data_IF_119672687512
#
_entry.id   IF_119672687512
#
_cell.length_a   1.000
_cell.length_b   1.000
_cell.length_c   1.000
_cell.angle_alpha   90.00
_cell.angle_beta   90.00
_cell.angle_gamma   90.00
#
_symmetry.space_group_name_H-M   'P 1'
#
loop_
_entity.id
_entity.type
_entity.pdbx_description
1 polymer ?
#
# COMPACT_ATOMS: atom_id res chain seq x y z
N UNK A 1 65.03 -2.47 -12.12
CA UNK A 1 63.74 -3.05 -11.31
C UNK A 1 62.32 -2.73 -11.56
N UNK A 2 61.20 -2.65 -11.76
CA UNK A 2 59.91 -2.45 -12.43
C UNK A 2 59.61 -2.05 -10.93
N UNK A 3 59.01 -0.97 -10.70
CA UNK A 3 58.79 -0.71 -9.57
C UNK A 3 57.07 -1.32 -9.22
N UNK A 4 56.61 -1.66 -8.05
CA UNK A 4 55.76 -2.07 -8.13
C UNK A 4 54.66 -1.15 -8.03
N UNK A 5 53.24 -1.45 -8.73
CA UNK A 5 51.92 -0.27 -9.11
C UNK A 5 51.43 -0.27 -7.82
N UNK A 6 50.63 0.88 -7.42
CA UNK A 6 49.85 1.11 -6.24
C UNK A 6 48.61 0.13 -6.52
N UNK A 7 48.33 -0.05 -5.27
CA UNK A 7 46.42 -1.03 -5.40
C UNK A 7 45.67 -0.28 -5.95
N UNK A 8 44.65 -0.89 -6.53
CA UNK A 8 43.85 -0.53 -7.39
C UNK A 8 42.41 -0.07 -6.21
N UNK A 9 41.72 0.34 -6.57
CA UNK A 9 40.71 1.02 -5.70
C UNK A 9 39.11 0.10 -6.35
N UNK A 10 38.69 -0.35 -5.52
CA UNK A 10 36.89 -0.57 -6.01
C UNK A 10 36.07 -0.11 -5.20
N UNK A 11 35.07 0.20 -5.97
CA UNK A 11 34.12 1.18 -5.56
C UNK A 11 32.38 0.37 -6.21
N UNK A 12 31.84 0.55 -5.20
CA UNK A 12 30.21 0.47 -5.34
C UNK A 12 30.06 1.37 -6.51
N UNK A 13 29.37 0.60 -7.25
CA UNK A 13 28.14 1.68 -8.04
C UNK A 13 26.99 1.82 -7.66
N UNK A 14 26.03 2.65 -8.15
CA UNK A 14 24.36 2.71 -8.29
C UNK A 14 24.01 1.60 -8.73
N UNK A 15 24.62 0.53 -9.55
CA UNK A 15 24.37 -0.19 -10.14
C UNK A 15 24.35 -1.40 -8.94
N UNK A 16 23.58 -2.51 -8.52
CA UNK A 16 24.14 -3.56 -7.57
C UNK A 16 25.14 -4.65 -7.95
N UNK A 17 24.73 -5.00 -9.75
CA UNK A 17 25.25 -5.56 -10.13
C UNK A 17 27.23 -5.71 -11.25
N UNK A 18 27.15 -4.42 -10.93
CA UNK A 18 28.52 -3.52 -10.99
C UNK A 18 29.39 -2.99 -10.43
N UNK A 19 30.49 -2.94 -9.91
CA UNK A 19 31.71 -2.89 -9.75
C UNK A 19 32.54 -1.91 -10.18
N UNK A 20 32.83 -0.65 -9.78
CA UNK A 20 33.81 0.05 -10.18
C UNK A 20 35.35 -0.10 -9.92
N UNK A 21 36.57 -0.14 -10.57
CA UNK A 21 37.74 -0.74 -10.63
C UNK A 21 38.45 0.40 -11.53
N UNK A 22 39.15 1.18 -10.11
CA UNK A 22 39.95 2.59 -10.86
C UNK A 22 41.44 1.88 -10.18
N UNK A 23 42.62 2.13 -11.08
CA UNK A 23 44.03 2.34 -10.85
C UNK A 23 44.63 2.79 -11.46
N UNK A 24 45.40 3.68 -11.05
CA UNK A 24 46.41 4.44 -11.54
C UNK A 24 47.43 3.56 -12.63
N UNK A 25 47.78 4.05 -13.95
CA UNK A 25 48.86 3.85 -14.88
C UNK A 25 49.90 4.07 -14.69
N UNK A 26 50.92 3.50 -14.36
CA UNK A 26 52.67 3.86 -14.38
C UNK A 26 52.87 4.63 -15.28
N UNK A 27 53.95 5.82 -15.18
CA UNK A 27 54.46 6.56 -16.57
C UNK A 27 55.68 5.82 -16.84
N UNK A 28 56.01 5.13 -16.05
CA UNK A 28 57.85 4.43 -16.19
C UNK A 28 57.29 3.16 -16.97
N UNK A 29 57.81 3.12 -18.16
CA UNK A 29 57.94 1.77 -19.12
C UNK A 29 56.30 1.59 -20.11
N UNK A 30 55.71 2.91 -19.79
CA UNK A 30 54.95 2.85 -21.46
C UNK A 30 54.42 1.69 -21.18
N UNK A 31 53.33 0.94 -20.15
CA UNK A 31 52.69 -0.44 -20.40
C UNK A 31 51.14 0.00 -21.36
N UNK A 32 51.31 -0.98 -22.30
CA UNK A 32 50.20 -1.02 -23.23
C UNK A 32 49.35 -1.79 -22.76
N UNK A 33 48.73 -2.36 -21.67
CA UNK A 33 47.98 -3.37 -21.41
C UNK A 33 48.04 -4.01 -19.98
N UNK A 34 46.73 -3.93 -19.37
CA UNK A 34 46.51 -4.31 -17.89
C UNK A 34 45.91 -5.70 -17.69
N UNK A 35 46.15 -5.99 -16.91
CA UNK A 35 45.50 -7.19 -16.49
C UNK A 35 44.63 -6.73 -15.12
N UNK A 36 43.44 -7.39 -14.41
CA UNK A 36 42.85 -7.06 -13.26
C UNK A 36 42.69 -8.30 -12.70
N UNK A 37 42.49 -8.64 -11.92
CA UNK A 37 42.35 -10.22 -10.41
C UNK A 37 41.26 -9.50 -9.90
N UNK A 38 40.22 -10.51 -9.58
CA UNK A 38 39.63 -10.04 -7.92
C UNK A 38 39.79 -11.55 -7.30
N UNK A 39 39.89 -11.28 -6.04
CA UNK A 39 40.36 -12.16 -5.11
C UNK A 39 39.47 -12.20 -4.27
N UNK A 40 38.42 -13.36 -3.78
CA UNK A 40 37.80 -13.69 -3.04
C UNK A 40 38.20 -14.10 -1.34
N UNK A 41 37.33 -13.77 -0.80
CA UNK A 41 37.40 -14.14 0.80
C UNK A 41 37.81 -15.14 0.99
N UNK A 42 37.33 -16.24 0.08
CA UNK A 42 37.35 -17.92 0.22
C UNK A 42 38.42 -18.38 -0.50
N UNK A 43 39.23 -17.87 -1.11
CA UNK A 43 40.63 -17.92 -1.97
C UNK A 43 40.82 -17.95 -3.61
N UNK A 44 39.84 -17.71 -4.26
CA UNK A 44 38.94 -17.71 -5.82
C UNK A 44 39.82 -16.63 -6.33
N UNK A 45 40.36 -16.84 -7.28
CA UNK A 45 40.77 -15.62 -8.43
C UNK A 45 40.01 -15.53 -9.53
N UNK A 46 39.27 -14.68 -9.76
CA UNK A 46 38.69 -14.61 -11.19
C UNK A 46 39.33 -13.50 -12.00
N UNK A 47 39.41 -13.40 -13.77
CA UNK A 47 39.98 -12.44 -14.11
C UNK A 47 38.77 -11.63 -14.64
N UNK A 48 38.65 -10.57 -15.29
CA UNK A 48 38.52 -9.41 -15.85
C UNK A 48 38.33 -9.34 -17.21
N UNK A 49 37.21 -9.52 -18.14
CA UNK A 49 37.65 -9.84 -19.36
C UNK A 49 36.78 -8.31 -19.75
N UNK A 50 37.64 -7.63 -20.38
CA UNK A 50 37.94 -6.49 -21.09
C UNK A 50 37.08 -6.32 -22.49
N UNK A 51 36.82 -7.73 -23.01
CA UNK A 51 36.31 -7.66 -24.39
C UNK A 51 34.37 -7.52 -24.00
N UNK A 52 34.16 -8.37 -22.89
CA UNK A 52 32.83 -8.74 -22.19
C UNK A 52 32.33 -7.36 -21.29
N UNK A 53 33.20 -6.95 -20.53
CA UNK A 53 33.34 -6.03 -19.51
C UNK A 53 32.86 -6.48 -17.85
N UNK A 54 33.22 -8.42 -18.01
CA UNK A 54 32.56 -9.06 -16.94
C UNK A 54 33.66 -9.51 -16.36
N UNK A 55 33.82 -9.80 -14.94
CA UNK A 55 34.21 -10.78 -14.10
C UNK A 55 33.91 -12.47 -14.41
N UNK A 56 34.91 -13.08 -15.25
CA UNK A 56 34.79 -14.29 -15.37
C UNK A 56 34.73 -15.62 -14.26
N UNK A 57 34.49 -16.78 -14.51
CA UNK A 57 34.09 -17.72 -13.85
C UNK A 57 35.93 -18.23 -12.77
N UNK A 58 36.06 -18.24 -11.73
CA UNK A 58 37.29 -19.18 -11.62
C UNK A 58 38.10 -19.43 -12.38
N UNK A 59 39.62 -20.03 -12.55
CA UNK A 59 40.30 -20.33 -14.01
C UNK A 59 40.23 -20.01 -15.05
N UNK A 60 39.12 -19.10 -15.59
CA UNK A 60 39.11 -18.84 -16.66
C UNK A 60 40.26 -17.55 -16.71
N UNK A 61 40.95 -17.59 -18.59
CA UNK A 61 41.39 -16.43 -18.96
C UNK A 61 40.83 -15.38 -19.46
N UNK A 62 40.62 -13.82 -18.94
CA UNK A 62 40.01 -12.87 -19.06
C UNK A 62 40.78 -11.87 -20.32
N UNK A 63 40.39 -11.32 -21.27
CA UNK A 63 41.40 -10.32 -22.08
C UNK A 63 42.00 -9.36 -21.28
N UNK A 64 42.78 -8.98 -21.51
CA UNK A 64 43.64 -7.92 -20.69
C UNK A 64 42.90 -6.32 -21.51
N UNK A 65 42.98 -5.47 -20.65
CA UNK A 65 42.69 -4.08 -20.56
C UNK A 65 43.50 -3.42 -21.59
N UNK A 66 43.28 -2.82 -22.99
CA UNK A 66 44.51 -2.17 -23.91
C UNK A 66 44.40 -0.70 -23.04
N UNK A 67 45.12 -0.25 -22.73
CA UNK A 67 45.57 1.26 -22.14
C UNK A 67 45.71 2.18 -23.83
N UNK A 68 46.05 3.19 -23.66
CA UNK A 68 45.95 4.16 -24.61
C UNK A 68 47.35 4.82 -24.57
N UNK A 69 47.73 5.20 -25.49
CA UNK A 69 49.41 5.87 -25.01
C UNK A 69 49.02 6.94 -24.25
N UNK A 70 49.75 7.47 -23.42
CA UNK A 70 49.37 8.37 -22.48
C UNK A 70 49.45 9.57 -23.00
N UNK A 71 48.34 10.68 -22.95
CA UNK A 71 48.59 11.85 -23.67
C UNK A 71 49.54 12.57 -23.17
N UNK A 72 50.60 13.86 -23.39
CA UNK A 72 50.96 14.38 -22.40
C UNK A 72 50.97 15.38 -21.50
N UNK A 73 50.60 14.47 -20.36
CA UNK A 73 50.00 15.26 -18.89
C UNK A 73 50.76 14.79 -17.48
N UNK A 74 51.56 15.70 -17.09
CA UNK A 74 52.20 15.63 -15.71
C UNK A 74 51.53 14.45 -15.00
N UNK A 75 50.09 14.13 -14.73
CA UNK A 75 49.51 13.56 -13.60
C UNK A 75 49.62 11.95 -14.04
N UNK A 76 49.73 10.98 -13.45
CA UNK A 76 49.65 9.39 -13.74
C UNK A 76 48.19 9.58 -14.35
N UNK A 77 47.81 8.91 -15.67
CA UNK A 77 46.49 8.49 -16.22
C UNK A 77 45.57 7.33 -15.68
N UNK A 78 44.63 7.56 -14.92
CA UNK A 78 43.59 7.05 -13.92
C UNK A 78 42.84 6.40 -15.07
N UNK A 79 43.01 5.30 -14.63
CA UNK A 79 42.09 4.20 -15.72
C UNK A 79 40.42 4.02 -14.85
N UNK A 80 39.64 4.00 -15.17
CA UNK A 80 38.19 3.19 -14.67
C UNK A 80 37.94 2.38 -15.45
N UNK A 81 37.41 1.10 -14.68
CA UNK A 81 36.68 -0.14 -15.43
C UNK A 81 35.15 -0.18 -14.47
N UNK A 82 34.39 -0.72 -15.33
CA UNK A 82 33.13 -0.93 -14.64
C UNK A 82 33.26 -2.76 -14.98
N UNK A 83 33.48 -3.64 -13.92
CA UNK A 83 32.98 -5.03 -13.51
C UNK A 83 31.68 -5.43 -13.47
N UNK A 84 31.13 -6.23 -14.27
CA UNK A 84 29.51 -7.12 -13.81
C UNK A 84 29.79 -8.50 -13.97
N UNK A 85 28.95 -9.16 -13.23
CA UNK A 85 28.92 -10.56 -12.68
C UNK A 85 29.97 -11.18 -11.55
N UNK A 86 30.03 -10.44 -10.70
CA UNK A 86 30.12 -10.43 -9.28
C UNK A 86 28.96 -10.92 -8.57
N UNK A 87 29.23 -11.66 -8.05
CA UNK A 87 27.84 -12.10 -6.93
C UNK A 87 28.32 -11.55 -5.92
N UNK A 88 27.41 -12.24 -4.18
CA UNK A 88 27.78 -11.26 -3.23
C UNK A 88 28.58 -12.13 -2.72
N UNK A 89 29.81 -11.34 -1.98
CA UNK A 89 31.03 -11.75 -1.11
C UNK A 89 32.06 -10.70 -1.18
N UNK A 90 33.10 -10.34 -0.42
CA UNK A 90 33.95 -9.99 -0.06
C UNK A 90 35.07 -10.01 -0.91
N UNK A 91 35.39 -8.93 -1.68
CA UNK A 91 36.30 -8.88 -2.86
C UNK A 91 37.26 -7.95 -2.82
N UNK A 92 38.69 -8.20 -3.15
CA UNK A 92 39.80 -7.19 -3.19
C UNK A 92 40.54 -7.31 -5.34
N UNK A 93 41.26 -6.37 -5.23
CA UNK A 93 41.26 -6.32 -6.65
C UNK A 93 43.13 -6.54 -6.40
N UNK A 94 43.85 -6.64 -7.67
CA UNK A 94 44.92 -6.49 -8.12
C UNK A 94 45.23 -6.19 -9.81
N UNK A 95 46.37 -5.64 -9.95
CA UNK A 95 46.32 -4.69 -11.39
C UNK A 95 47.95 -5.40 -11.46
N UNK A 96 48.23 -5.39 -12.65
CA UNK A 96 49.52 -5.63 -13.58
C UNK A 96 49.87 -5.34 -14.67
N UNK A 97 50.44 -5.12 -15.36
CA UNK A 97 50.88 -3.69 -16.84
C UNK A 97 52.28 -5.32 -17.25
N UNK A 98 51.55 -4.72 -18.60
CA UNK A 98 52.81 -5.37 -19.66
C UNK A 98 52.85 -4.45 -20.74
N UNK A 99 53.87 -4.43 -21.33
CA UNK A 99 54.15 -3.50 -22.71
C UNK A 99 54.06 -4.25 -23.72
N UNK A 100 53.78 -3.88 -24.99
CA UNK A 100 53.36 -4.46 -26.26
C UNK A 100 54.31 -5.87 -26.54
N UNK A 101 55.28 -5.65 -26.00
CA UNK A 101 56.85 -6.26 -26.59
C UNK A 101 56.79 -7.55 -25.49
N UNK A 102 56.45 -7.58 -24.44
CA UNK A 102 56.96 -8.12 -23.24
C UNK A 102 56.16 -9.59 -23.41
N UNK A 103 56.69 -10.39 -23.05
CA UNK A 103 56.19 -11.98 -23.12
C UNK A 103 55.12 -11.60 -21.90
N UNK A 104 55.94 -11.79 -20.46
CA UNK A 104 55.81 -11.88 -18.75
C UNK A 104 54.84 -10.29 -18.89
N UNK A 105 54.10 -10.44 -17.81
CA UNK A 105 53.39 -9.25 -17.23
C UNK A 105 54.22 -8.83 -15.95
N UNK A 106 54.28 -7.21 -15.65
CA UNK A 106 55.17 -6.94 -14.98
C UNK A 106 54.83 -7.34 -13.39
N UNK A 107 55.28 -6.82 -12.31
CA UNK A 107 54.77 -6.97 -10.96
C UNK A 107 53.69 -6.41 -10.58
N UNK A 108 52.94 -7.58 -9.76
CA UNK A 108 51.31 -7.29 -9.39
C UNK A 108 51.20 -6.35 -8.37
N UNK A 109 50.35 -5.20 -8.20
CA UNK A 109 50.06 -4.50 -7.20
C UNK A 109 49.96 -5.03 -6.02
N UNK A 110 49.93 -4.37 -4.66
CA UNK A 110 49.08 -4.68 -3.64
C UNK A 110 47.79 -5.13 -3.48
N UNK A 111 47.05 -5.72 -3.06
CA UNK A 111 45.46 -5.80 -3.03
C UNK A 111 44.95 -4.58 -2.60
N UNK A 112 43.60 -3.91 -3.18
CA UNK A 112 42.47 -3.06 -2.72
C UNK A 112 42.52 -3.39 -1.42
N UNK A 113 41.89 -2.46 -0.89
CA UNK A 113 40.69 -2.43 0.55
C UNK A 113 39.99 -3.62 -0.18
N UNK A 114 39.42 -4.39 0.62
CA UNK A 114 38.18 -5.11 1.17
C UNK A 114 36.50 -4.30 -0.01
N UNK A 115 36.18 -5.01 -0.78
CA UNK A 115 34.89 -4.63 -1.22
C UNK A 115 33.65 -5.98 -0.84
N UNK A 116 32.87 -4.88 0.53
CA UNK A 116 31.89 -6.30 0.96
C UNK A 116 30.46 -5.68 -0.10
N UNK A 117 29.68 -7.10 -0.41
CA UNK A 117 28.77 -7.06 -1.60
C UNK A 117 27.99 -8.07 -0.79
N UNK A 118 26.66 -7.42 0.09
CA UNK A 118 25.85 -8.60 0.50
C UNK A 118 24.17 -8.17 0.13
N UNK A 119 23.95 -9.35 0.35
CA UNK A 119 22.37 -8.97 -0.02
C UNK A 119 21.52 -7.64 1.03
N UNK A 120 20.44 -7.59 0.39
CA UNK A 120 19.95 -6.61 1.48
C UNK A 120 19.83 -6.63 2.86
N UNK A 121 19.60 -5.76 4.17
CA UNK A 121 19.07 -5.92 5.52
C UNK A 121 18.02 -6.19 5.37
N UNK A 122 17.18 -6.44 6.26
CA UNK A 122 15.39 -6.81 6.31
C UNK A 122 14.81 -5.26 6.22
N UNK A 123 13.69 -5.44 5.82
CA UNK A 123 12.72 -3.84 6.03
C UNK A 123 12.29 -3.89 6.92
N UNK A 124 11.80 -2.42 7.54
CA UNK A 124 11.25 -2.74 8.41
C UNK A 124 9.61 -3.25 8.45
N UNK A 125 9.18 -3.61 9.67
CA UNK A 125 7.93 -4.08 9.59
C UNK A 125 6.64 -2.90 8.55
N UNK A 126 6.29 -3.58 7.97
CA UNK A 126 5.10 -2.44 6.98
C UNK A 126 3.93 -2.30 8.15
N UNK A 127 4.07 -0.98 7.70
CA UNK A 127 2.44 -0.55 8.53
C UNK A 127 1.43 -0.37 7.61
N UNK A 128 0.19 -0.94 7.81
CA UNK A 128 -1.04 -1.58 7.36
C UNK A 128 -2.38 -0.57 7.51
N UNK A 129 -3.04 -0.38 6.96
CA UNK A 129 -4.28 0.92 7.29
C UNK A 129 -5.22 0.12 6.40
N UNK A 130 -6.42 0.12 6.58
CA UNK A 130 -7.65 -0.67 6.28
C UNK A 130 -8.20 0.79 5.14
N UNK A 131 -8.50 0.36 3.94
CA UNK A 131 -8.83 1.05 2.73
C UNK A 131 -11.06 1.34 2.58
N UNK A 132 -11.18 0.09 2.39
CA UNK A 132 -12.29 -0.42 2.25
C UNK A 132 -12.29 -1.69 2.74
N UNK A 133 -13.54 -2.84 2.82
CA UNK A 133 -14.04 -4.01 3.27
C UNK A 133 -13.81 -5.12 2.48
N UNK A 134 -12.20 -4.63 1.46
CA UNK A 134 -11.44 -5.41 0.34
C UNK A 134 -10.63 -4.76 0.18
N UNK A 135 -10.16 -3.96 0.98
CA UNK A 135 -8.74 -3.43 0.63
C UNK A 135 -7.45 -2.42 1.31
N UNK A 136 -6.86 -3.18 1.53
CA UNK A 136 -5.85 -2.93 2.87
C UNK A 136 -4.07 -1.43 1.88
N UNK A 137 -3.98 -0.65 2.23
CA UNK A 137 -3.13 0.31 2.03
C UNK A 137 -2.04 -0.32 2.77
N UNK A 138 -0.88 -0.63 2.21
CA UNK A 138 0.71 -1.15 3.16
C UNK A 138 1.49 -0.15 2.39
N UNK A 139 2.26 0.49 3.62
CA UNK A 139 3.29 0.93 3.68
C UNK A 139 4.49 0.49 4.11
N UNK A 140 5.85 0.86 3.14
CA UNK A 140 7.05 -0.01 3.75
C UNK A 140 8.05 0.76 2.97
N UNK A 141 9.20 0.59 3.40
CA UNK A 141 10.82 1.50 3.41
C UNK A 141 11.39 0.25 3.49
N UNK A 142 12.39 0.51 2.17
CA UNK A 142 12.97 -0.76 1.54
C UNK A 142 14.31 -0.01 1.55
N UNK A 143 15.91 -1.05 2.22
CA UNK A 143 17.04 -0.71 2.21
C UNK A 143 17.40 0.22 1.02
N UNK A 144 18.70 0.95 0.97
CA UNK A 144 19.17 1.58 -0.08
C UNK A 144 20.21 0.89 -1.30
N UNK A 145 19.50 0.26 -2.82
CA UNK A 145 19.98 -0.13 -3.54
C UNK A 145 19.36 -1.47 -3.87
N UNK A 146 18.08 -1.43 -3.15
CA UNK A 146 17.03 -2.59 -3.81
C UNK A 146 16.73 -2.34 -5.19
N UNK A 147 16.35 -2.88 -5.85
CA UNK A 147 16.05 -2.90 -7.59
C UNK A 147 14.33 -3.48 -7.04
N UNK A 148 14.04 -4.44 -6.66
CA UNK A 148 12.75 -5.26 -6.48
C UNK A 148 12.57 -5.64 -4.99
N UNK A 149 11.19 -6.14 -4.68
CA UNK A 149 11.07 -6.57 -3.76
C UNK A 149 9.59 -7.57 -3.99
N UNK A 150 9.08 -7.95 -2.43
CA UNK A 150 7.78 -8.67 -2.72
C UNK A 150 7.15 -8.64 -1.10
N UNK A 151 6.00 -8.45 -1.56
CA UNK A 151 5.13 -8.45 -0.38
C UNK A 151 4.08 -9.38 -0.51
N UNK A 152 4.13 -10.10 0.76
CA UNK A 152 3.81 -11.52 1.32
C UNK A 152 2.20 -10.93 2.23
N UNK A 153 1.36 -11.47 1.99
CA UNK A 153 0.07 -11.30 2.92
C UNK A 153 0.17 -12.54 4.01
N UNK A 154 -0.07 -13.11 5.10
CA UNK A 154 -0.32 -14.74 5.75
C UNK A 154 -2.03 -14.09 6.42
N UNK A 155 -3.37 -14.98 5.85
CA UNK A 155 -4.02 -15.16 6.61
C UNK A 155 -3.70 -15.67 8.12
N UNK A 156 -4.96 -15.66 9.15
CA UNK A 156 -4.96 -15.45 10.12
C UNK A 156 -4.77 -17.77 10.19
N UNK A 157 -3.75 -18.07 10.73
CA UNK A 157 -3.84 -19.54 11.04
C UNK A 157 -3.00 -20.23 10.30
N UNK A 158 -2.60 -19.41 9.01
CA UNK A 158 -1.93 -20.16 7.51
C UNK A 158 -0.73 -20.55 7.66
N UNK A 159 0.23 -21.46 7.25
CA UNK A 159 1.66 -21.38 7.07
C UNK A 159 2.59 -20.93 5.97
N UNK A 160 1.23 -20.62 5.06
CA UNK A 160 2.02 -20.54 3.69
C UNK A 160 1.55 -18.80 3.08
N UNK A 161 2.43 -17.70 2.85
CA UNK A 161 1.62 -16.55 2.96
C UNK A 161 1.09 -16.70 1.29
N UNK A 162 0.36 -15.48 0.91
CA UNK A 162 0.21 -15.52 -0.53
C UNK A 162 1.13 -14.16 -1.01
N UNK A 163 1.78 -14.25 -2.10
CA UNK A 163 2.33 -12.73 -3.07
C UNK A 163 1.18 -12.32 -3.70
N UNK A 164 1.45 -10.73 -3.18
CA UNK A 164 1.00 -9.91 -4.18
C UNK A 164 1.34 -9.32 -5.99
N UNK A 165 0.51 -9.58 -6.19
CA UNK A 165 1.09 -9.43 -7.94
C UNK A 165 0.98 -8.27 -8.18
N UNK A 166 2.20 -7.59 -9.16
CA UNK A 166 2.55 -6.43 -9.45
C UNK A 166 1.52 -5.40 -10.28
N UNK A 167 0.89 -6.10 -11.27
CA UNK A 167 0.26 -5.88 -11.86
C UNK A 167 -1.15 -5.25 -11.35
N UNK A 168 -1.57 -6.27 -10.90
CA UNK A 168 -3.13 -6.23 -10.08
C UNK A 168 -2.95 -5.51 -8.80
N UNK A 169 -2.22 -5.70 -8.43
CA UNK A 169 -2.37 -5.47 -6.89
C UNK A 169 -3.68 -6.23 -6.38
N UNK A 170 -3.10 -7.88 -6.77
CA UNK A 170 -4.13 -8.63 -5.90
C UNK A 170 -3.36 -9.63 -5.50
N UNK A 171 -4.00 -10.45 -3.90
CA UNK A 171 -3.22 -11.89 -4.28
C UNK A 171 -3.23 -12.88 -4.95
N UNK A 172 -1.94 -13.23 -5.01
CA UNK A 172 -1.72 -14.53 -5.83
C UNK A 172 -2.42 -15.43 -5.73
N UNK A 173 -2.45 -17.02 -6.41
CA UNK A 173 -2.98 -18.24 -5.91
C UNK A 173 -2.13 -18.62 -4.80
N UNK A 174 -2.40 -19.41 -3.82
CA UNK A 174 -1.41 -20.37 -2.89
C UNK A 174 -0.51 -20.79 -3.78
N UNK A 175 0.92 -20.65 -3.45
CA UNK A 175 2.36 -21.18 -3.73
C UNK A 175 2.74 -20.34 -4.92
N UNK A 176 1.85 -19.28 -5.62
CA UNK A 176 2.58 -18.43 -6.85
C UNK A 176 3.10 -17.57 -6.32
N UNK A 177 4.86 -17.24 -6.72
CA UNK A 177 5.49 -16.64 -6.44
C UNK A 177 6.39 -15.76 -7.18
N UNK A 178 6.77 -14.13 -6.87
CA UNK A 178 7.27 -13.91 -7.78
C UNK A 178 7.14 -12.11 -7.72
N UNK A 179 8.30 -11.22 -7.80
CA UNK A 179 8.33 -10.15 -7.34
C UNK A 179 7.17 -9.06 -7.16
N UNK A 180 6.80 -7.87 -6.22
CA UNK A 180 5.38 -7.28 -6.44
C UNK A 180 5.99 -6.14 -7.14
N UNK A 181 6.83 -5.92 -6.52
CA UNK A 181 7.18 -4.27 -7.34
C UNK A 181 8.51 -4.39 -7.83
N UNK A 182 9.13 -3.47 -8.66
CA UNK A 182 10.22 -2.71 -8.97
C UNK A 182 10.28 -1.68 -9.37
N UNK A 183 12.10 -1.13 -9.62
CA UNK A 183 12.05 0.28 -10.06
C UNK A 183 11.84 1.37 -8.71
N UNK A 184 13.01 1.26 -7.55
CA UNK A 184 12.56 1.43 -6.26
C UNK A 184 12.95 2.46 -6.34
N UNK A 185 12.07 3.95 -5.32
CA UNK A 185 12.58 5.15 -4.54
C UNK A 185 12.24 4.78 -3.20
N UNK A 186 12.87 5.36 -1.95
CA UNK A 186 12.59 5.17 -0.97
C UNK A 186 10.76 5.43 -0.39
N UNK A 187 10.58 4.40 0.07
CA UNK A 187 9.30 4.44 0.59
C UNK A 187 8.45 4.06 -0.33
N UNK A 188 7.65 2.73 -0.43
CA UNK A 188 6.36 2.83 -0.74
C UNK A 188 5.10 3.15 -0.25
N UNK A 189 3.80 2.75 -1.16
CA UNK A 189 2.72 2.66 -0.57
C UNK A 189 1.95 1.60 -1.94
N UNK A 190 1.59 0.70 -1.68
CA UNK A 190 0.44 -0.36 -2.65
C UNK A 190 -0.55 -0.50 -1.74
N UNK A 191 -1.55 -0.55 -2.90
CA UNK A 191 -3.29 -0.67 -2.12
C UNK A 191 -3.71 -2.25 -2.61
N UNK A 192 -3.64 -3.16 -1.77
CA UNK A 192 -3.87 -4.36 -2.56
C UNK A 192 -5.30 -4.72 -2.14
N UNK A 193 -6.44 -5.31 -3.36
CA UNK A 193 -7.35 -5.47 -3.63
C UNK A 193 -7.75 -7.15 -3.74
N UNK A 194 -9.31 -7.13 -3.28
CA UNK A 194 -9.82 -8.43 -3.24
C UNK A 194 -9.37 -8.77 -2.39
N UNK A 195 -9.54 -8.68 -1.27
CA UNK A 195 -9.61 -9.12 0.15
C UNK A 195 -10.79 -9.42 0.77
N UNK A 196 -10.87 -10.32 1.68
CA UNK A 196 -11.44 -10.49 2.32
C UNK A 196 -12.00 -10.48 4.17
N UNK A 197 -13.09 -9.50 3.92
CA UNK A 197 -13.26 -8.72 5.13
C UNK A 197 -13.09 -9.09 6.15
N UNK A 198 -13.95 -10.90 6.41
CA UNK A 198 -13.48 -11.38 7.74
C UNK A 198 -12.04 -12.75 7.92
N UNK A 199 -10.88 -12.03 7.69
CA UNK A 199 -9.93 -12.76 7.47
C UNK A 199 -9.04 -11.63 7.90
N UNK A 200 -8.65 -12.19 9.30
CA UNK A 200 -7.15 -11.24 9.70
C UNK A 200 -6.31 -11.61 9.05
N UNK A 201 -5.37 -10.37 8.40
CA UNK A 201 -3.85 -10.62 7.68
C UNK A 201 -2.92 -10.19 8.49
N UNK A 202 -1.81 -10.53 8.56
CA UNK A 202 -0.50 -10.23 8.48
C UNK A 202 0.24 -10.15 7.34
N UNK A 203 0.99 -8.70 7.50
CA UNK A 203 1.97 -8.68 6.01
C UNK A 203 3.70 -8.67 6.37
N UNK A 204 4.24 -8.86 5.53
CA UNK A 204 5.71 -9.05 5.11
C UNK A 204 6.08 -8.29 4.03
N UNK A 205 7.60 -7.93 4.08
CA UNK A 205 7.83 -7.55 2.86
C UNK A 205 9.54 -7.93 2.43
N UNK A 206 10.13 -8.50 1.69
CA UNK A 206 11.56 -8.45 1.37
C UNK A 206 12.02 -7.40 0.02
N UNK A 207 13.27 -7.45 0.05
CA UNK A 207 14.05 -6.72 -1.16
C UNK A 207 15.08 -7.41 -1.61
N UNK A 208 15.42 -6.90 -3.05
CA UNK A 208 16.74 -7.50 -3.55
C UNK A 208 17.39 -6.44 -4.34
N UNK A 209 18.68 -6.94 -3.91
CA UNK A 209 19.44 -5.85 -4.59
C UNK A 209 20.21 -6.03 -5.60
N UNK A 210 20.33 -7.36 -6.37
CA UNK A 210 20.68 -7.70 -7.63
C UNK A 210 22.01 -8.56 -7.13
N UNK A 211 22.13 -8.70 -5.67
CA UNK A 211 23.16 -9.99 -5.62
C UNK A 211 22.62 -10.60 -4.87
N UNK A 212 21.06 -11.23 -3.99
CA UNK A 212 20.35 -11.50 -3.55
C UNK A 212 19.16 -10.90 -2.61
N UNK A 213 18.04 -11.55 -2.02
CA UNK A 213 17.34 -11.37 -1.39
C UNK A 213 17.59 -11.13 -0.15
N UNK A 214 17.09 -10.21 0.47
CA UNK A 214 17.18 -9.74 2.28
C UNK A 214 16.24 -10.57 2.90
N UNK A 215 16.64 -10.49 4.52
CA UNK A 215 15.74 -11.56 5.13
C UNK A 215 14.31 -10.82 4.84
N UNK A 216 13.32 -11.62 5.25
CA UNK A 216 11.96 -11.09 5.88
C UNK A 216 11.63 -9.79 6.58
N UNK A 217 10.96 -9.01 6.19
CA UNK A 217 10.50 -7.99 7.85
C UNK A 217 9.96 -8.65 8.61
N UNK A 218 9.77 -8.34 9.88
CA UNK A 218 9.12 -8.67 10.91
C UNK A 218 7.45 -8.30 10.61
N UNK A 219 6.75 -8.72 10.98
CA UNK A 219 5.11 -9.28 10.09
C UNK A 219 4.33 -7.63 10.61
N UNK A 220 3.05 -6.99 9.73
CA UNK A 220 2.78 -5.90 10.31
C UNK A 220 2.22 -6.71 11.67
N UNK A 221 1.48 -5.36 12.24
CA UNK A 221 0.26 -5.70 12.84
C UNK A 221 -0.98 -6.21 12.53
N UNK A 222 -1.83 -7.23 13.03
CA UNK A 222 -3.03 -8.02 12.68
C UNK A 222 -3.82 -6.82 12.23
N UNK A 223 -4.43 -7.04 10.81
CA UNK A 223 -5.59 -5.95 10.45
C UNK A 223 -6.86 -6.91 9.97
N UNK A 224 -7.81 -6.72 10.38
CA UNK A 224 -8.97 -7.42 10.03
C UNK A 224 -10.71 -6.37 9.60
N UNK A 225 -10.82 -6.28 8.29
CA UNK A 225 -11.14 -5.10 7.66
C UNK A 225 -12.81 -5.07 8.29
N UNK A 226 -13.36 -6.43 8.68
CA UNK A 226 -14.79 -6.31 9.46
C UNK A 226 -14.54 -5.59 10.77
N UNK A 227 -13.65 -5.63 11.42
CA UNK A 227 -13.48 -5.09 12.84
C UNK A 227 -13.41 -3.25 12.59
N UNK A 228 -13.66 -2.62 10.98
CA UNK A 228 -13.38 -1.36 10.95
C UNK A 228 -15.66 -1.09 10.51
N UNK A 229 -16.31 -2.06 10.35
CA UNK A 229 -17.89 -1.91 9.82
C UNK A 229 -18.29 -1.05 10.99
N UNK A 230 -19.38 -0.31 10.71
CA UNK A 230 -20.17 0.18 11.91
C UNK A 230 -20.76 -0.71 12.80
N UNK A 231 -20.74 -0.69 13.94
CA UNK A 231 -21.39 -1.43 15.14
C UNK A 231 -22.84 -1.41 14.71
N UNK A 232 -24.09 -1.96 15.35
CA UNK A 232 -25.00 -2.15 15.10
C UNK A 232 -25.47 -0.86 15.76
N UNK A 233 -26.86 -0.21 15.20
CA UNK A 233 -27.16 0.77 15.84
C UNK A 233 -28.27 0.92 17.05
N UNK A 234 -28.51 1.84 17.32
CA UNK A 234 -29.61 1.79 18.29
C UNK A 234 -31.18 2.01 17.38
N UNK A 235 -31.79 1.04 18.12
CA UNK A 235 -33.34 0.90 17.96
C UNK A 235 -34.09 2.36 17.08
N UNK A 236 -34.46 2.05 16.13
CA UNK A 236 -35.21 3.40 15.32
C UNK A 236 -36.24 3.91 16.71
N UNK A 237 -36.66 5.23 15.83
CA UNK A 237 -37.73 5.48 17.01
C UNK A 237 -39.08 5.88 15.86
N UNK A 238 -40.18 5.77 16.20
CA UNK A 238 -41.07 5.76 15.08
C UNK A 238 -42.22 7.00 16.30
N UNK A 239 -42.45 7.78 15.13
CA UNK A 239 -43.53 8.84 15.45
C UNK A 239 -44.46 9.22 14.64
N UNK A 240 -45.76 10.35 14.40
CA UNK A 240 -46.32 10.58 13.57
C UNK A 240 -47.30 9.32 12.68
N UNK A 241 -48.02 8.23 12.91
CA UNK A 241 -48.07 7.62 12.82
C UNK A 241 -49.81 7.33 12.48
N UNK A 242 -49.89 7.25 10.84
CA UNK A 242 -51.48 7.30 10.14
C UNK A 242 -51.58 6.02 9.74
N UNK A 243 -52.81 6.05 9.00
CA UNK A 243 -53.14 4.38 8.47
C UNK A 243 -52.65 4.17 7.55
N UNK A 244 -51.60 5.08 6.67
CA UNK A 244 -51.05 4.72 5.21
C UNK A 244 -49.55 4.92 5.66
N UNK A 245 -49.14 5.60 6.58
CA UNK A 245 -47.63 6.28 6.85
C UNK A 245 -47.56 5.49 8.30
N UNK A 246 -45.89 6.66 8.55
CA UNK A 246 -45.15 6.63 9.43
C UNK A 246 -43.48 7.53 9.41
N UNK A 247 -43.30 8.26 11.01
CA UNK A 247 -42.06 8.75 10.81
C UNK A 247 -41.04 7.84 11.28
N UNK A 248 -39.97 7.66 10.52
CA UNK A 248 -39.04 6.65 11.19
C UNK A 248 -37.73 7.28 11.50
N UNK A 249 -37.36 7.61 12.44
CA UNK A 249 -35.70 8.15 12.95
C UNK A 249 -35.02 7.33 13.20
N UNK A 250 -33.86 7.60 12.65
CA UNK A 250 -32.41 6.61 12.76
C UNK A 250 -31.36 7.85 12.80
N UNK A 251 -30.65 7.00 14.07
CA UNK A 251 -29.50 7.73 14.26
C UNK A 251 -28.46 7.36 13.41
N UNK A 252 -27.68 8.02 12.28
CA UNK A 252 -27.09 7.32 11.48
C UNK A 252 -25.86 7.89 11.69
N UNK A 253 -24.60 7.02 11.73
CA UNK A 253 -23.16 7.84 12.53
C UNK A 253 -22.74 8.32 10.77
N UNK A 254 -21.79 9.16 10.90
CA UNK A 254 -21.11 10.02 10.16
C UNK A 254 -20.46 9.48 9.12
N UNK A 255 -20.62 9.76 7.74
CA UNK A 255 -19.57 9.02 6.55
C UNK A 255 -20.54 7.36 6.71
N UNK A 256 -21.43 7.18 7.15
CA UNK A 256 -22.66 5.86 7.03
C UNK A 256 -23.61 6.34 6.31
N UNK A 257 -24.13 5.42 5.41
CA UNK A 257 -25.65 5.01 5.04
C UNK A 257 -26.29 4.32 5.56
N UNK A 258 -27.74 4.66 5.58
CA UNK A 258 -28.60 3.62 6.37
C UNK A 258 -29.86 2.69 5.10
N UNK A 259 -30.02 1.88 5.59
CA UNK A 259 -30.84 0.81 4.82
C UNK A 259 -32.52 0.87 6.14
N UNK A 260 -33.39 0.78 5.84
CA UNK A 260 -34.83 0.95 6.57
C UNK A 260 -35.28 0.04 6.35
N UNK A 261 -35.66 -1.39 7.19
CA UNK A 261 -36.66 -1.96 6.70
C UNK A 261 -37.65 -2.76 7.66
N UNK A 262 -38.88 -2.86 7.20
CA UNK A 262 -40.11 -3.03 7.45
C UNK A 262 -40.80 -4.65 7.62
N UNK A 263 -40.80 -5.40 8.85
CA UNK A 263 -41.71 -6.32 8.61
C UNK A 263 -43.32 -6.19 8.70
N UNK A 264 -44.06 -6.51 8.31
CA UNK A 264 -45.77 -6.68 8.27
C UNK A 264 -45.70 -7.87 9.78
N UNK A 265 -46.11 -7.53 10.53
CA UNK A 265 -46.21 -8.81 11.63
C UNK A 265 -47.20 -9.59 11.10
N UNK A 266 -47.10 -11.02 11.19
CA UNK A 266 -48.05 -11.79 10.63
C UNK A 266 -47.91 -12.34 8.85
N UNK A 267 -47.14 -11.47 8.30
CA UNK A 267 -47.60 -11.82 6.66
C UNK A 267 -46.08 -12.13 6.12
N UNK A 268 -45.01 -12.17 7.05
CA UNK A 268 -43.41 -12.42 6.76
C UNK A 268 -43.27 -11.57 5.67
N UNK A 269 -43.57 -10.24 5.74
CA UNK A 269 -43.37 -9.47 3.96
C UNK A 269 -42.86 -8.37 4.64
N UNK A 270 -41.23 -8.69 4.07
CA UNK A 270 -39.99 -7.88 4.44
C UNK A 270 -40.15 -6.46 3.51
N UNK A 271 -40.69 -5.27 3.63
CA UNK A 271 -40.14 -3.71 2.73
C UNK A 271 -39.24 -3.20 2.86
N UNK A 272 -38.68 -2.60 2.18
CA UNK A 272 -37.34 -1.54 2.50
C UNK A 272 -37.89 -0.26 1.91
N UNK A 273 -37.45 0.73 2.55
CA UNK A 273 -37.22 1.76 2.00
C UNK A 273 -36.52 2.48 0.83
N UNK A 274 -36.24 2.93 0.17
CA UNK A 274 -35.25 3.13 -1.40
C UNK A 274 -35.64 4.62 -1.84
N UNK A 275 -34.45 5.31 -0.97
CA UNK A 275 -34.27 6.74 -1.13
C UNK A 275 -33.72 7.25 -2.50
N UNK A 276 -34.07 6.27 -3.40
CA UNK A 276 -33.16 7.12 -5.25
C UNK A 276 -35.16 7.17 -5.66
N UNK A 277 -35.89 7.08 -4.91
CA UNK A 277 -37.57 7.25 -5.66
C UNK A 277 -38.51 7.98 -4.83
N UNK A 278 -38.32 8.58 -3.94
CA UNK A 278 -38.80 9.08 -3.03
C UNK A 278 -39.75 8.77 -2.12
N UNK A 279 -38.97 7.85 -1.25
CA UNK A 279 -39.27 7.36 0.11
C UNK A 279 -40.68 6.14 -0.08
N UNK A 280 -40.54 5.50 -1.38
CA UNK A 280 -41.72 4.36 -1.44
C UNK A 280 -41.12 3.32 -0.94
N UNK A 281 -42.21 2.32 -0.44
CA UNK A 281 -41.98 0.82 0.30
C UNK A 281 -41.76 -0.14 -0.98
N UNK A 282 -40.51 -0.77 -1.32
CA UNK A 282 -40.48 -1.49 -2.22
C UNK A 282 -39.75 -3.15 -1.96
N UNK A 283 -40.18 -4.06 -2.06
CA UNK A 283 -39.75 -5.71 -1.98
C UNK A 283 -38.28 -4.84 -2.26
N UNK A 284 -37.31 -5.25 -1.16
CA UNK A 284 -35.95 -5.71 -1.42
C UNK A 284 -34.92 -5.24 -2.55
N UNK A 285 -34.68 -4.11 -3.07
CA UNK A 285 -33.71 -3.40 -3.53
C UNK A 285 -33.75 -1.67 -2.86
N UNK A 286 -32.51 -1.24 -2.42
CA UNK A 286 -32.14 -0.29 -2.36
C UNK A 286 -31.57 0.32 -1.12
N UNK A 287 -30.19 1.07 -1.24
CA UNK A 287 -29.59 2.13 0.42
C UNK A 287 -30.01 3.30 0.13
N UNK A 288 -30.25 3.58 1.27
CA UNK A 288 -30.39 5.17 1.77
C UNK A 288 -28.89 5.89 1.27
N UNK A 289 -29.05 6.94 0.78
CA UNK A 289 -27.65 7.88 0.13
C UNK A 289 -27.70 8.90 1.59
N UNK A 290 -27.00 8.38 2.36
CA UNK A 290 -26.74 9.79 3.60
C UNK A 290 -25.90 10.91 3.14
N UNK A 291 -25.99 12.35 3.85
CA UNK A 291 -25.45 13.47 3.82
C UNK A 291 -24.10 13.25 4.53
N UNK A 292 -23.05 13.89 4.51
CA UNK A 292 -21.54 13.91 5.29
C UNK A 292 -21.67 14.26 6.69
N UNK A 293 -22.81 13.79 7.69
CA UNK A 293 -22.98 14.67 9.04
C UNK A 293 -23.81 12.80 9.59
N UNK A 294 -23.36 12.92 10.45
CA UNK A 294 -24.34 11.94 11.42
C UNK A 294 -25.48 12.85 11.54
N UNK A 295 -26.98 12.07 11.40
CA UNK A 295 -28.19 13.23 11.74
C UNK A 295 -29.21 11.99 12.13
N UNK A 296 -29.81 12.60 12.82
CA UNK A 296 -31.50 12.21 13.48
C UNK A 296 -32.41 12.75 12.27
N UNK A 297 -32.61 11.72 11.11
CA UNK A 297 -33.78 12.22 9.91
C UNK A 297 -34.69 11.20 10.46
N UNK A 298 -35.89 12.35 10.38
CA UNK A 298 -37.11 11.61 10.46
C UNK A 298 -37.76 11.38 9.02
N UNK A 299 -37.56 10.32 8.45
CA UNK A 299 -37.76 9.71 7.18
C UNK A 299 -39.62 9.23 7.04
N UNK A 300 -40.74 10.22 6.72
CA UNK A 300 -41.65 9.44 6.31
C UNK A 300 -41.87 8.84 5.20
N UNK A 301 -42.58 7.22 5.28
CA UNK A 301 -43.11 6.24 5.19
C UNK A 301 -44.12 5.97 4.83
N UNK A 302 -44.57 6.27 3.61
CA UNK A 302 -45.88 5.57 2.80
C UNK A 302 -46.30 4.96 2.45
N UNK A 303 -47.49 4.08 2.32
CA UNK A 303 -47.89 2.96 1.61
C UNK A 303 -48.08 1.93 2.63
N UNK A 304 -47.78 2.17 3.54
CA UNK A 304 -48.35 0.75 4.88
C UNK A 304 -49.69 0.80 4.53
N UNK A 305 -50.27 -0.62 5.01
CA UNK A 305 -51.76 -0.97 5.25
C UNK A 305 -52.32 -0.57 6.70
N UNK A 306 -53.48 0.11 6.52
CA UNK A 306 -54.02 0.38 7.71
C UNK A 306 -54.46 -1.04 8.76
N UNK A 307 -54.25 -0.77 9.82
CA UNK A 307 -54.59 -1.52 11.25
C UNK A 307 -53.27 -2.49 11.17
N UNK A 308 -52.44 -2.75 10.32
CA UNK A 308 -51.39 -3.27 10.56
C UNK A 308 -50.34 -3.27 11.42
N UNK A 309 -49.85 -4.49 12.45
CA UNK A 309 -48.11 -4.40 13.01
C UNK A 309 -47.35 -3.97 12.64
N UNK A 310 -45.97 -3.42 12.55
CA UNK A 310 -45.26 -3.40 12.07
C UNK A 310 -43.94 -3.49 12.93
N UNK A 311 -42.88 -4.43 12.18
CA UNK A 311 -41.64 -3.82 13.34
C UNK A 311 -40.42 -3.33 12.25
N UNK A 312 -39.82 -1.95 12.76
CA UNK A 312 -38.89 -1.94 11.92
C UNK A 312 -37.58 -1.85 12.61
N UNK A 313 -36.67 -1.83 11.64
CA UNK A 313 -35.08 -2.08 12.11
C UNK A 313 -34.15 -1.25 11.30
N UNK A 314 -33.33 -0.83 11.38
CA UNK A 314 -31.99 -0.62 10.21
C UNK A 314 -30.58 -0.69 10.31
N UNK A 315 -30.20 -1.18 8.97
CA UNK A 315 -28.70 -0.96 9.36
C UNK A 315 -27.89 -0.05 8.66
N UNK A 316 -26.89 0.36 8.44
CA UNK A 316 -25.91 1.18 8.53
C UNK A 316 -24.42 0.70 7.98
N UNK A 317 -23.66 1.36 6.48
CA UNK A 317 -22.85 0.92 5.61
C UNK A 317 -21.85 1.90 5.80
N UNK A 318 -20.95 1.76 5.85
CA UNK A 318 -19.77 2.34 5.42
C UNK A 318 -18.58 1.42 4.31
N UNK A 319 -17.45 2.19 4.23
CA UNK A 319 -17.12 1.62 3.28
C UNK A 319 -16.15 0.72 3.40
N UNK A 320 -16.58 -0.31 4.90
CA UNK A 320 -15.87 -1.37 5.61
C UNK A 320 -17.31 -2.28 5.20
N UNK A 321 -18.12 -2.06 5.02
CA UNK A 321 -19.40 -2.63 4.98
C UNK A 321 -20.61 -2.16 5.68
N UNK A 322 -21.74 -3.11 6.40
CA UNK A 322 -23.06 -3.06 6.59
C UNK A 322 -22.37 -3.46 8.03
N UNK A 323 -23.48 -2.68 8.85
CA UNK A 323 -23.57 -2.83 10.63
C UNK A 323 -24.48 -4.13 10.62
N UNK A 324 -24.43 -5.10 11.87
CA UNK A 324 -26.15 -5.50 11.99
C UNK A 324 -26.72 -4.50 12.17
N UNK A 325 -28.49 -5.22 12.34
CA UNK A 325 -29.25 -4.50 12.26
C UNK A 325 -29.24 -4.13 14.04
N UNK A 326 -30.30 -2.91 13.87
CA UNK A 326 -30.99 -2.47 14.83
C UNK A 326 -31.40 -3.72 15.75
N UNK A 327 -32.06 -3.08 17.12
CA UNK A 327 -33.24 -3.64 17.63
C UNK A 327 -34.56 -3.81 16.71
N UNK A 328 -35.34 -3.89 16.84
CA UNK A 328 -36.31 -3.78 15.87
C UNK A 328 -37.61 -2.82 17.22
N UNK A 329 -38.08 -1.50 16.22
CA UNK A 329 -39.10 -1.18 17.07
C UNK A 329 -40.54 -1.52 16.40
N UNK A 330 -41.62 -2.15 17.02
CA UNK A 330 -42.84 -2.62 17.12
C UNK A 330 -43.77 -0.92 16.89
N UNK A 331 -44.69 -0.78 15.90
CA UNK A 331 -45.90 0.04 16.17
C UNK A 331 -47.02 -0.41 15.47
N UNK A 332 -48.19 0.02 14.82
CA UNK A 332 -49.41 -0.47 14.63
C UNK A 332 -49.97 1.24 13.82
N UNK A 333 -50.17 0.93 12.19
CA UNK A 333 -50.88 2.00 12.07
C UNK A 333 -52.47 2.30 12.38
N UNK A 334 -52.62 3.30 11.93
CA UNK A 334 -54.29 3.58 12.69
C UNK A 334 -55.44 2.70 11.79
N UNK A 335 -56.55 2.62 12.05
CA UNK A 335 -57.57 1.88 11.65
C UNK A 335 -57.94 3.32 10.78
N UNK A 336 -58.63 2.70 9.07
CA UNK A 336 -59.45 3.72 8.03
C UNK A 336 -60.76 4.08 9.15
N UNK A 337 -61.36 3.47 9.79
CA UNK A 337 -62.60 4.35 10.60
C UNK A 337 -62.03 4.96 12.05
N UNK A 338 -60.77 5.57 12.32
CA UNK A 338 -60.54 6.13 13.38
C UNK A 338 -60.36 7.73 12.63
N UNK A 339 -60.30 7.93 11.27
CA UNK A 339 -59.91 9.07 10.62
C UNK A 339 -61.36 9.79 10.01
N UNK A 340 -62.19 9.04 9.63
CA UNK A 340 -63.70 9.43 9.36
C UNK A 340 -64.36 10.10 10.53
N UNK A 341 -64.18 10.54 11.99
CA UNK A 341 -64.48 11.12 12.82
C UNK A 341 -64.11 12.86 12.83
N UNK A 342 -63.13 13.05 12.23
CA UNK A 342 -62.52 14.96 12.95
C UNK A 342 -61.93 15.48 11.64
N UNK A 343 -61.31 15.03 10.03
CA UNK A 343 -60.71 15.96 9.42
C UNK A 343 -60.48 15.22 7.79
N UNK A 344 -61.12 16.49 7.00
CA UNK A 344 -60.99 15.72 5.61
C UNK A 344 -59.51 15.68 4.91
N UNK A 345 -59.44 14.86 3.75
CA UNK A 345 -57.92 14.50 3.37
C UNK A 345 -56.93 16.09 3.09
N UNK A 346 -58.11 17.41 2.86
CA UNK A 346 -57.35 18.31 2.51
C UNK A 346 -56.81 19.34 3.40
N UNK A 347 -57.42 19.60 4.59
CA UNK A 347 -57.03 19.79 6.44
C UNK A 347 -55.53 19.14 6.30
N UNK A 348 -55.56 18.11 6.16
CA UNK A 348 -54.40 17.05 6.29
C UNK A 348 -53.26 17.31 5.75
N UNK A 349 -53.34 17.18 4.35
CA UNK A 349 -52.58 17.83 3.24
C UNK A 349 -51.85 19.47 3.67
N UNK A 350 -52.60 20.46 4.25
CA UNK A 350 -52.24 21.82 4.66
C UNK A 350 -51.95 21.46 5.62
N UNK A 351 -51.87 20.94 6.75
CA UNK A 351 -51.50 20.94 8.20
C UNK A 351 -49.38 20.23 8.34
N UNK A 352 -50.05 18.93 7.29
CA UNK A 352 -48.19 18.67 6.42
C UNK A 352 -47.29 19.57 5.53
N UNK A 353 -48.31 20.37 5.15
CA UNK A 353 -47.37 21.74 4.34
C UNK A 353 -47.07 23.04 5.36
N UNK A 354 -48.16 23.10 6.08
CA UNK A 354 -47.88 24.18 7.56
C UNK A 354 -46.31 23.54 8.02
N UNK A 355 -46.39 22.70 8.35
CA UNK A 355 -45.10 22.16 9.32
C UNK A 355 -43.87 21.69 8.25
N UNK A 356 -43.72 21.35 7.05
CA UNK A 356 -42.98 21.35 6.39
C UNK A 356 -41.82 22.82 5.68
N UNK A 357 -42.65 24.19 6.48
CA UNK A 357 -42.27 25.14 6.48
C UNK A 357 -41.62 25.64 7.37
N UNK A 358 -42.24 25.47 8.60
CA UNK A 358 -41.30 25.82 10.06
C UNK A 358 -39.80 25.19 10.42
N UNK A 359 -39.35 23.99 9.66
CA UNK A 359 -37.70 23.86 9.71
C UNK A 359 -36.91 24.24 9.11
N UNK A 360 -37.02 25.53 7.91
CA UNK A 360 -36.02 25.95 7.29
C UNK A 360 -35.02 27.18 7.86
N UNK A 361 -35.91 27.29 8.84
CA UNK A 361 -35.11 29.10 9.05
C UNK A 361 -34.41 28.74 10.65
N UNK A 362 -33.30 27.69 10.58
CA UNK A 362 -32.64 28.36 12.02
C UNK A 362 -31.88 28.26 11.25
N UNK A 363 -30.92 28.53 10.38
CA UNK A 363 -29.43 28.31 9.98
C UNK A 363 -28.65 29.28 11.14
N UNK A 364 -28.43 29.11 12.33
CA UNK A 364 -27.38 29.97 13.56
C UNK A 364 -26.43 29.91 12.83
N UNK A 365 -25.82 30.92 12.46
CA UNK A 365 -24.61 31.63 11.73
C UNK A 365 -23.66 31.03 13.36
N UNK A 366 -23.28 30.00 13.98
CA UNK A 366 -21.96 29.80 13.74
C UNK A 366 -20.92 30.52 13.12
N UNK A 367 -20.12 31.40 13.30
CA UNK A 367 -18.94 31.96 12.23
C UNK A 367 -17.81 31.48 13.35
N UNK A 368 -17.10 30.47 12.27
CA UNK A 368 -15.65 29.99 12.61
C UNK A 368 -14.81 31.16 13.04
N UNK A 369 -14.35 30.74 14.59
CA UNK A 369 -13.51 31.73 14.87
C UNK A 369 -12.28 31.29 14.49
N UNK A 370 -11.28 32.71 13.84
CA UNK A 370 -10.08 32.64 12.92
C UNK A 370 -9.04 32.00 14.12
N UNK A 371 -8.18 31.34 13.43
CA UNK A 371 -6.66 31.23 14.42
C UNK A 371 -6.00 31.78 14.70
N UNK A 372 -5.46 32.27 16.14
CA UNK A 372 -4.59 33.35 16.34
C UNK A 372 -3.54 33.16 15.59
N UNK A 373 -2.59 33.98 15.12
CA UNK A 373 -1.59 34.04 14.35
C UNK A 373 -0.86 33.91 15.56
N UNK A 374 0.26 32.15 15.27
CA UNK A 374 1.53 32.03 16.01
C UNK A 374 2.40 32.97 15.43
N UNK A 375 2.94 34.01 16.52
CA UNK A 375 4.58 34.49 16.26
C UNK A 375 5.67 33.98 15.77
N UNK A 376 6.06 34.63 15.31
CA UNK A 376 7.72 34.82 14.76
C UNK A 376 8.34 34.49 16.19
N UNK A 377 8.94 33.41 16.13
CA UNK A 377 10.17 33.41 17.27
C UNK A 377 11.79 33.93 16.35
N UNK A 378 12.33 34.52 16.81
CA UNK A 378 13.65 35.42 16.03
C UNK A 378 14.50 34.34 16.83
N UNK A 379 15.74 33.96 15.85
CA UNK A 379 16.64 32.93 16.05
C UNK A 379 17.90 34.23 16.73
N UNK A 380 18.18 33.89 17.91
CA UNK A 380 19.65 33.91 18.15
C UNK A 380 20.44 32.73 18.43
#
# INVERSE_FOLDING_TARGET
MAQQPAAPTLKATPKPEEVRIDFDVPKDGEPTHAVVRLHEAGGATRMYDAASEKVLPAGEKGRAVTLKEPEESETPARKSLIATGLEGGTFEATVAFRRADDIDWGPTSLRSAPLVRTAPLACGAPLVEPVSDTEIRVHFAVPKGCMFGDVVFYEDGASVGRHVAFDTCTLRQAGETGPTFGGMKRGKMIVVKGLSSEISYTVRVDAHNGIGWGPWSSPSKPIKLADHQPPAPSAPVVDQISSDSARVFCAVLKNCRASIGFLAVGTGIELFVDHGWGNELRPLAGALSSSRHACYKGVVVPGLSADTEYAVAYCQKNDFGWSPYSPRTKFRTLSDVEITGTRTREERDEELKRHAVDVDDTDDEMSPEKPAKRGKLEKN
#
